data_IF_339045606916
#
_entry.id   IF_339045606916
#
_cell.length_a   1.000
_cell.length_b   1.000
_cell.length_c   1.000
_cell.angle_alpha   90.00
_cell.angle_beta   90.00
_cell.angle_gamma   90.00
#
_symmetry.space_group_name_H-M   'P 1'
#
loop_
_entity.id
_entity.type
_entity.pdbx_description
1 polymer ?
#
# COMPACT_ATOMS: atom_id res chain seq x y z
N UNK A 1 31.28 2.94 15.62
CA UNK A 1 31.37 1.68 14.84
C UNK A 1 30.53 2.10 14.37
N UNK A 2 30.35 1.69 12.52
CA UNK A 2 29.01 1.85 11.78
C UNK A 2 28.32 0.58 12.07
N UNK A 3 27.52 0.63 12.54
CA UNK A 3 26.26 -1.12 13.00
C UNK A 3 25.44 -1.69 11.48
N UNK A 4 26.01 -1.58 10.75
CA UNK A 4 25.76 -2.09 9.83
C UNK A 4 24.51 -2.16 9.23
N UNK A 5 23.18 -0.94 10.01
CA UNK A 5 22.54 -0.57 9.36
C UNK A 5 22.40 0.25 10.98
N UNK A 6 21.65 1.77 10.42
CA UNK A 6 20.74 2.43 11.72
C UNK A 6 19.13 1.83 12.23
N UNK A 7 19.56 1.12 12.98
CA UNK A 7 17.92 0.73 13.75
C UNK A 7 17.19 1.32 13.57
N UNK A 8 17.14 2.72 14.30
CA UNK A 8 15.96 3.55 14.35
C UNK A 8 15.31 4.07 12.75
N UNK A 9 16.64 4.13 12.15
CA UNK A 9 16.12 4.46 10.81
C UNK A 9 14.83 3.22 10.05
N UNK A 10 15.61 1.80 10.49
CA UNK A 10 14.79 0.87 10.07
C UNK A 10 13.58 0.86 10.53
N UNK A 11 13.38 0.88 12.04
CA UNK A 11 12.20 1.05 12.38
C UNK A 11 11.15 2.05 11.87
N UNK A 12 11.87 3.25 11.75
CA UNK A 12 11.23 4.58 10.98
C UNK A 12 10.47 4.13 9.60
N UNK A 13 11.31 3.41 9.04
CA UNK A 13 11.20 2.56 7.29
C UNK A 13 9.94 1.93 7.54
N UNK A 14 9.88 1.29 9.00
CA UNK A 14 8.90 -0.08 9.01
C UNK A 14 7.67 0.52 9.11
N UNK A 15 7.86 1.47 10.40
CA UNK A 15 6.23 2.54 10.01
C UNK A 15 5.77 3.62 8.92
N UNK A 16 6.61 3.65 8.20
CA UNK A 16 6.17 4.63 7.12
C UNK A 16 5.52 3.15 6.16
N UNK A 17 6.27 2.10 5.53
CA UNK A 17 5.61 1.52 4.83
C UNK A 17 4.43 0.85 5.58
N UNK A 18 4.12 0.73 6.71
CA UNK A 18 2.74 0.26 7.33
C UNK A 18 1.63 1.28 6.87
N UNK A 19 2.22 2.73 7.38
CA UNK A 19 1.29 3.55 7.17
C UNK A 19 0.41 4.13 5.84
N UNK A 20 1.55 4.10 5.01
CA UNK A 20 1.13 4.04 4.13
C UNK A 20 0.39 3.14 3.06
N UNK A 21 0.99 1.31 3.52
CA UNK A 21 -0.09 0.45 3.09
C UNK A 21 -1.37 0.02 3.52
N UNK A 22 -1.77 0.81 4.73
CA UNK A 22 -3.13 0.90 5.44
C UNK A 22 -3.73 2.44 4.73
N UNK A 23 -3.73 3.35 4.69
CA UNK A 23 -3.89 4.92 4.22
C UNK A 23 -3.93 4.02 2.83
N UNK A 24 -3.39 3.57 1.78
CA UNK A 24 -3.61 3.15 0.61
C UNK A 24 -5.06 2.28 0.62
N UNK A 25 -4.40 1.08 1.05
CA UNK A 25 -5.62 0.03 0.98
C UNK A 25 -7.03 0.26 1.72
N UNK A 26 -7.13 1.61 2.76
CA UNK A 26 -8.63 2.33 2.64
C UNK A 26 -8.87 3.15 1.82
N UNK A 27 -8.01 3.80 0.93
CA UNK A 27 -8.26 4.82 -0.42
C UNK A 27 -8.86 4.21 -1.53
N UNK A 28 -7.88 3.01 -1.98
CA UNK A 28 -8.56 1.93 -2.50
C UNK A 28 -9.89 1.41 -2.46
N UNK A 29 -10.52 1.00 -1.13
CA UNK A 29 -11.67 0.40 -0.85
C UNK A 29 -13.11 1.49 -0.97
N UNK A 30 -12.78 2.87 -0.74
CA UNK A 30 -13.74 4.01 -0.94
C UNK A 30 -13.55 4.32 -2.37
N UNK A 31 -12.45 4.67 -2.99
CA UNK A 31 -12.87 4.49 -4.68
C UNK A 31 -13.14 3.33 -4.89
N UNK A 32 -13.18 2.28 -4.67
CA UNK A 32 -14.10 1.14 -5.18
C UNK A 32 -15.27 1.20 -5.04
N UNK A 33 -15.34 1.08 -4.02
CA UNK A 33 -17.21 2.04 -3.18
C UNK A 33 -17.86 3.05 -3.86
N UNK A 34 -17.08 3.72 -4.30
CA UNK A 34 -17.71 4.92 -5.19
C UNK A 34 -18.22 4.42 -6.48
N UNK A 35 -16.47 4.13 -7.04
CA UNK A 35 -16.89 3.57 -8.48
C UNK A 35 -17.69 2.60 -8.92
N UNK A 36 -18.51 1.87 -7.81
CA UNK A 36 -19.50 0.91 -8.00
C UNK A 36 -20.51 1.39 -7.87
N UNK A 37 -20.80 2.52 -6.96
CA UNK A 37 -22.12 2.85 -6.80
C UNK A 37 -22.60 4.02 -7.58
N UNK A 38 -21.34 4.19 -8.49
CA UNK A 38 -22.05 5.10 -9.53
C UNK A 38 -22.88 4.68 -10.73
N UNK A 39 -23.05 3.48 -11.07
CA UNK A 39 -23.87 2.89 -11.80
C UNK A 39 -25.38 3.27 -11.73
N UNK A 40 -25.40 4.00 -10.47
CA UNK A 40 -27.11 4.26 -10.20
C UNK A 40 -26.92 5.95 -10.70
N UNK A 41 -26.26 6.53 -10.86
CA UNK A 41 -26.47 7.53 -10.89
C UNK A 41 -25.41 8.46 -12.28
N UNK A 42 -24.18 8.33 -12.73
CA UNK A 42 -23.45 8.48 -13.64
C UNK A 42 -23.33 7.21 -15.11
N UNK A 43 -24.14 7.28 -15.80
CA UNK A 43 -24.05 6.64 -17.29
C UNK A 43 -23.69 7.39 -18.39
N UNK A 44 -23.85 6.17 -19.54
CA UNK A 44 -23.51 6.46 -20.63
C UNK A 44 -22.21 5.69 -20.92
N UNK A 45 -21.37 5.97 -22.30
CA UNK A 45 -20.34 5.41 -22.40
C UNK A 45 -19.06 6.13 -21.96
N UNK A 46 -18.60 7.96 -21.64
CA UNK A 46 -17.78 7.90 -20.62
C UNK A 46 -17.26 7.43 -19.35
N UNK A 47 -18.42 6.76 -18.82
CA UNK A 47 -18.87 6.41 -17.19
C UNK A 47 -18.19 4.75 -17.70
N UNK A 48 -18.92 4.67 -18.12
CA UNK A 48 -18.51 2.75 -18.56
C UNK A 48 -17.27 2.61 -18.94
N UNK A 49 -16.82 3.70 -19.57
CA UNK A 49 -15.04 3.88 -20.09
C UNK A 49 -14.27 3.50 -18.55
N UNK A 50 -14.72 4.71 -18.03
CA UNK A 50 -14.27 4.84 -16.63
C UNK A 50 -14.07 3.95 -15.21
N UNK A 51 -14.87 3.20 -15.77
CA UNK A 51 -15.18 1.89 -14.99
C UNK A 51 -14.21 0.74 -15.48
N UNK A 52 -14.18 0.94 -16.59
CA UNK A 52 -13.49 -0.26 -17.20
C UNK A 52 -11.91 -0.25 -16.65
N UNK A 53 -11.62 1.55 -16.90
CA UNK A 53 -10.14 1.89 -16.75
C UNK A 53 -10.09 1.50 -15.35
N UNK A 54 -10.96 2.27 -14.50
CA UNK A 54 -10.71 1.43 -12.90
C UNK A 54 -10.36 -0.38 -12.41
N UNK A 55 -11.00 -0.90 -13.27
CA UNK A 55 -11.07 -2.53 -12.61
C UNK A 55 -9.99 -2.86 -13.60
N UNK A 56 -8.94 -2.30 -14.58
CA UNK A 56 -7.82 -2.90 -15.33
C UNK A 56 -6.60 -1.73 -14.01
N UNK A 57 -7.04 -0.73 -14.15
CA UNK A 57 -6.09 0.01 -12.89
C UNK A 57 -5.72 -0.23 -11.53
N UNK A 58 -6.85 -0.69 -11.07
CA UNK A 58 -6.96 -1.30 -8.96
C UNK A 58 -6.09 -2.31 -8.63
N UNK A 59 -5.97 -3.94 -9.61
CA UNK A 59 -5.24 -4.56 -8.96
C UNK A 59 -3.82 -4.31 -8.64
N UNK A 60 -3.26 -2.97 -9.60
CA UNK A 60 -1.82 -2.54 -9.58
C UNK A 60 -1.44 -1.86 -8.22
N UNK A 61 -3.08 -1.24 -7.25
CA UNK A 61 -2.67 0.05 -6.41
C UNK A 61 -2.94 -1.48 -5.27
N UNK A 62 -3.67 -2.84 -5.42
CA UNK A 62 -3.80 -3.53 -4.62
C UNK A 62 -2.43 -4.25 -4.37
N UNK A 63 -1.69 -4.58 -5.55
CA UNK A 63 -0.14 -4.77 -5.62
C UNK A 63 0.93 -4.12 -4.60
N UNK A 64 0.52 -2.85 -4.44
CA UNK A 64 1.33 -1.79 -4.01
C UNK A 64 1.08 -1.88 -2.72
N UNK A 65 -0.04 -2.28 -2.12
CA UNK A 65 -0.65 -2.20 -0.69
C UNK A 65 0.32 -2.92 -0.49
N UNK A 66 0.16 -4.49 -0.79
CA UNK A 66 0.73 -6.07 -0.68
C UNK A 66 2.81 -5.72 -0.48
N UNK A 67 3.15 -5.20 -1.45
CA UNK A 67 4.48 -4.92 -1.68
C UNK A 67 5.20 -3.83 -0.59
N UNK A 68 4.13 -2.71 -0.03
CA UNK A 68 4.36 -2.04 1.02
C UNK A 68 4.25 -3.17 2.45
N UNK A 69 3.30 -3.61 2.50
CA UNK A 69 3.07 -4.69 3.80
C UNK A 69 4.76 -5.56 3.63
N UNK A 70 5.12 -6.07 2.73
CA UNK A 70 6.11 -6.90 2.36
C UNK A 70 7.66 -6.21 3.16
N UNK A 71 7.75 -5.07 1.86
CA UNK A 71 8.71 -4.11 2.73
C UNK A 71 8.60 -3.17 3.97
N UNK A 72 7.38 -3.62 4.84
CA UNK A 72 7.47 -3.71 6.16
C UNK A 72 8.25 -4.17 7.24
N UNK A 73 7.50 -5.52 6.45
CA UNK A 73 7.87 -6.93 7.57
C UNK A 73 9.36 -7.05 7.16
N UNK A 74 10.10 -6.84 6.24
CA UNK A 74 11.45 -6.86 5.70
C UNK A 74 12.56 -5.83 6.56
N UNK A 75 12.11 -4.77 6.31
CA UNK A 75 12.46 -3.62 7.25
C UNK A 75 12.76 -4.03 8.76
N UNK A 76 11.57 -4.75 9.55
CA UNK A 76 11.42 -4.97 10.57
C UNK A 76 12.44 -6.13 11.21
N UNK A 77 12.21 -7.29 10.12
CA UNK A 77 13.00 -8.46 10.13
C UNK A 77 14.62 -7.97 10.34
N UNK A 78 14.53 -7.03 9.25
CA UNK A 78 16.09 -6.60 9.35
C UNK A 78 16.88 -5.80 11.03
N UNK A 79 15.79 -5.53 11.24
CA UNK A 79 16.60 -4.72 12.38
C UNK A 79 16.25 -5.37 13.85
N UNK A 80 15.68 -6.58 13.77
CA UNK A 80 15.22 -7.95 14.68
C UNK A 80 16.61 -8.29 14.57
N UNK A 81 17.15 -8.91 13.47
CA UNK A 81 18.16 -9.73 13.22
C UNK A 81 19.53 -8.87 13.52
N UNK A 82 19.64 -7.67 13.32
CA UNK A 82 20.83 -6.95 13.65
C UNK A 82 21.13 -6.84 15.08
N UNK A 83 19.95 -6.62 15.89
CA UNK A 83 19.55 -5.94 17.54
C UNK A 83 19.83 -7.76 18.25
N UNK A 84 19.54 -9.00 17.69
CA UNK A 84 19.88 -10.16 18.17
C UNK A 84 21.58 -10.19 17.84
N UNK A 85 21.99 -9.31 16.83
CA UNK A 85 23.58 -10.05 16.11
C UNK A 85 24.42 -9.27 17.24
N UNK A 86 23.72 -8.43 17.91
CA UNK A 86 24.80 -7.05 18.49
C UNK A 86 24.67 -7.56 20.31
#
# INVERSE_FOLDING_TARGET
>A
MDRGADLSQLRDLAKKFQHSSGDLHTLIKHLNTATSSSTGFWKGPKADNFRSDWESVRPTFEKWVTTLGDAHKSANTSADNIEGAT
#
